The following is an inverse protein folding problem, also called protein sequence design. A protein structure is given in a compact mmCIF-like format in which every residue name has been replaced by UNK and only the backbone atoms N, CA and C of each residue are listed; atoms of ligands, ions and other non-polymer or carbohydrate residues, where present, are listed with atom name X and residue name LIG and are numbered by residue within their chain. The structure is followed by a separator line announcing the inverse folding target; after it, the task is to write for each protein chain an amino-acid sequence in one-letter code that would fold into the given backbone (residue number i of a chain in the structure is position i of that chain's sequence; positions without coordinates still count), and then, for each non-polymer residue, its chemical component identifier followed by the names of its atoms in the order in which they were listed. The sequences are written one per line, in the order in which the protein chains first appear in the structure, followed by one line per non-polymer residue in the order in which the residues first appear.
data_IF_479484527677
#
_entry.id   IF_479484527677
#
_cell.length_a   1.000
_cell.length_b   1.000
_cell.length_c   1.000
_cell.angle_alpha   90.00
_cell.angle_beta   90.00
_cell.angle_gamma   90.00
#
_symmetry.space_group_name_H-M   'P 1'
#
loop_
_entity.id
_entity.type
_entity.pdbx_description
1 polymer ?
#
# COMPACT_ATOMS: atom_id res chain seq x y z
N UNK A 1 13.93 0.59 -3.70
CA UNK A 1 12.82 1.30 -3.41
C UNK A 1 12.99 2.36 -2.38
N UNK A 2 12.39 3.48 -1.87
CA UNK A 2 11.98 4.39 -0.40
C UNK A 2 11.05 4.44 -0.14
N UNK A 3 10.57 4.00 0.82
CA UNK A 3 9.23 4.30 1.97
C UNK A 3 9.73 4.85 3.51
N UNK A 4 8.16 5.81 3.37
CA UNK A 4 8.38 7.10 4.67
C UNK A 4 6.64 6.74 5.11
N UNK A 5 6.98 6.26 6.35
CA UNK A 5 6.19 6.28 7.35
C UNK A 5 5.79 7.70 7.92
N UNK A 6 4.37 8.13 8.09
CA UNK A 6 3.79 9.16 8.70
C UNK A 6 2.78 8.98 8.93
N UNK A 7 1.62 10.31 9.85
CA UNK A 7 0.99 10.30 10.64
C UNK A 7 -0.11 11.28 9.81
N UNK A 8 -1.60 10.95 9.70
CA UNK A 8 -2.53 12.27 9.27
C UNK A 8 -3.14 12.84 10.35
N UNK A 9 -3.66 14.20 10.33
CA UNK A 9 -4.10 14.63 10.93
C UNK A 9 -5.25 13.92 11.94
N UNK A 10 -5.96 12.54 11.44
CA UNK A 10 -6.73 12.00 12.68
C UNK A 10 -6.32 10.72 13.37
N UNK A 11 -4.67 10.89 13.77
CA UNK A 11 -4.04 9.34 14.00
C UNK A 11 -4.01 9.00 12.76
N UNK A 12 -4.28 8.61 11.51
CA UNK A 12 -4.22 7.02 10.55
C UNK A 12 -2.70 7.66 10.23
N UNK A 13 -2.32 5.80 10.01
CA UNK A 13 -0.91 6.22 9.20
C UNK A 13 -0.93 5.87 8.04
N UNK A 14 0.30 6.44 7.08
CA UNK A 14 0.16 7.15 5.41
C UNK A 14 1.95 6.30 5.44
N UNK A 15 1.68 5.86 4.65
CA UNK A 15 2.93 5.06 3.89
C UNK A 15 3.34 5.34 2.56
N UNK A 16 4.29 6.39 2.37
CA UNK A 16 4.36 7.29 0.85
C UNK A 16 5.39 5.98 0.23
N UNK A 17 5.24 5.11 -0.79
CA UNK A 17 6.05 4.17 -1.56
C UNK A 17 6.70 5.01 -2.96
N UNK A 18 7.84 5.03 -3.17
CA UNK A 18 8.54 5.79 -4.14
C UNK A 18 9.54 5.01 -4.90
N UNK A 19 8.95 4.65 -5.98
CA UNK A 19 9.82 3.64 -6.95
C UNK A 19 9.44 2.28 -7.23
N UNK A 20 10.28 1.46 -7.83
CA UNK A 20 10.07 0.22 -8.09
C UNK A 20 9.76 -1.30 -6.80
N UNK A 21 9.37 -1.98 -6.58
CA UNK A 21 8.85 -2.99 -6.12
C UNK A 21 8.97 -4.19 -6.53
N UNK A 22 10.60 -4.84 -7.13
CA UNK A 22 10.49 -5.32 -7.99
C UNK A 22 11.49 -6.98 -7.54
N UNK A 23 12.22 -6.84 -6.50
CA UNK A 23 12.83 -7.61 -6.27
C UNK A 23 11.92 -8.73 -5.06
N UNK A 24 12.59 -9.99 -4.18
CA UNK A 24 12.00 -10.13 -3.22
C UNK A 24 12.46 -9.29 -2.00
N UNK A 25 14.02 -9.32 -1.54
CA UNK A 25 14.33 -7.98 -0.54
C UNK A 25 13.55 -6.98 -0.81
N UNK A 26 13.22 -5.93 -2.49
CA UNK A 26 12.06 -4.80 -2.02
C UNK A 26 10.63 -4.97 -1.35
N UNK A 27 10.20 -6.31 -1.92
CA UNK A 27 9.12 -7.16 -1.36
C UNK A 27 9.30 -7.02 0.69
N UNK A 28 10.37 -7.70 1.49
CA UNK A 28 10.94 -7.94 2.52
C UNK A 28 10.72 -6.06 2.83
N UNK A 29 11.24 -5.57 2.50
CA UNK A 29 11.46 -3.97 3.03
C UNK A 29 10.39 -3.38 2.64
N UNK A 30 9.07 -3.75 1.60
CA UNK A 30 7.97 -3.44 1.86
C UNK A 30 6.89 -3.66 2.67
N UNK A 31 7.19 -4.65 2.67
CA UNK A 31 6.60 -5.87 4.37
C UNK A 31 6.44 -5.39 5.60
N UNK A 32 7.47 -5.37 6.03
CA UNK A 32 8.78 -4.86 7.32
C UNK A 32 7.89 -3.16 7.69
N UNK A 33 8.14 -2.70 6.60
CA UNK A 33 7.14 -1.31 7.13
C UNK A 33 6.22 -1.22 7.50
N UNK A 34 5.79 -1.45 6.29
CA UNK A 34 4.00 -2.26 6.77
C UNK A 34 3.32 -2.69 8.09
N UNK A 35 4.27 -3.77 8.27
CA UNK A 35 3.89 -4.57 9.58
C UNK A 35 4.28 -3.86 10.59
N UNK A 36 5.53 -3.43 11.06
CA UNK A 36 5.63 -1.87 11.67
C UNK A 36 4.29 -1.15 12.06
N UNK A 37 3.94 -0.62 10.81
CA UNK A 37 3.13 0.80 11.04
C UNK A 37 1.87 -0.21 11.64
N UNK A 38 1.41 -1.10 11.30
CA UNK A 38 0.10 -1.73 11.93
C UNK A 38 0.27 -1.80 13.64
N UNK A 39 1.36 -2.35 13.90
CA UNK A 39 1.83 -2.94 15.40
C UNK A 39 1.85 -1.43 15.83
N UNK A 40 2.34 -0.37 15.49
CA UNK A 40 2.69 1.20 15.80
C UNK A 40 0.98 1.59 15.88
N UNK A 41 0.25 1.29 14.93
CA UNK A 41 -1.34 2.19 15.25
C UNK A 41 -2.14 0.93 15.64
N UNK A 42 -1.98 -0.02 16.31
CA UNK A 42 -3.01 -1.22 16.78
C UNK A 42 -3.94 -1.01 17.55
N UNK A 43 -3.89 -0.08 18.59
CA UNK A 43 -4.15 0.50 19.81
C UNK A 43 -5.33 1.22 19.01
N UNK A 44 -5.53 2.15 18.40
CA UNK A 44 -6.43 3.48 17.94
C UNK A 44 -7.44 2.65 16.81
N UNK A 45 -8.59 2.50 17.42
CA UNK A 45 -9.45 2.04 16.70
C UNK A 45 -10.21 2.68 15.33
N UNK A 46 -10.63 1.97 14.81
CA UNK A 46 -10.54 2.37 13.25
C UNK A 46 -9.41 2.81 12.04
N UNK A 47 -8.29 2.60 12.76
CA UNK A 47 -7.24 2.94 11.88
C UNK A 47 -7.00 2.17 10.43
N UNK A 48 -7.71 2.99 9.36
CA UNK A 48 -7.49 3.01 7.63
C UNK A 48 -5.88 3.04 7.75
N UNK A 49 -5.50 2.46 7.00
CA UNK A 49 -3.95 2.14 6.14
C UNK A 49 -3.94 3.27 4.71
N UNK A 50 -3.40 4.49 4.84
CA UNK A 50 -3.07 4.80 3.35
C UNK A 50 -1.90 4.77 2.57
N UNK A 51 -2.31 4.15 1.46
CA UNK A 51 -0.91 3.66 0.99
C UNK A 51 -0.66 4.30 -0.09
N UNK A 52 0.08 5.36 -0.59
CA UNK A 52 0.59 5.79 -1.55
C UNK A 52 1.70 5.72 -2.58
N UNK A 53 1.65 4.73 -3.51
CA UNK A 53 2.18 4.71 -4.73
C UNK A 53 2.70 5.27 -5.23
N UNK A 54 3.70 6.36 -5.30
CA UNK A 54 4.26 7.52 -6.24
C UNK A 54 5.15 6.99 -6.65
N UNK A 55 5.31 7.26 -8.46
CA UNK A 55 5.73 7.10 -9.66
C UNK A 55 6.64 5.35 -9.43
N UNK A 56 5.47 4.63 -8.96
CA UNK A 56 5.98 3.24 -8.14
C UNK A 56 5.23 1.86 -8.80
N UNK A 57 6.45 1.83 -10.37
CA UNK A 57 6.38 0.57 -11.56
C UNK A 57 7.42 0.25 -11.64
N UNK A 58 7.84 -1.17 -11.84
CA UNK A 58 6.72 -2.35 -11.71
C UNK A 58 6.68 -2.76 -10.06
N UNK A 59 5.59 -3.22 -9.66
CA UNK A 59 5.13 -4.27 -8.31
C UNK A 59 5.51 -5.82 -8.68
N UNK A 60 5.84 -6.55 -8.16
CA UNK A 60 6.13 -8.18 -7.82
C UNK A 60 4.54 -8.44 -7.61
N UNK A 61 4.30 -9.53 -7.80
CA UNK A 61 3.50 -10.42 -7.03
C UNK A 61 3.11 -10.45 -6.04
N UNK A 62 4.35 -10.79 -4.67
CA UNK A 62 4.65 -11.15 -3.76
C UNK A 62 3.52 -9.48 -3.00
N UNK A 63 4.10 -8.47 -3.47
CA UNK A 63 3.48 -6.97 -2.68
C UNK A 63 2.34 -7.27 -3.06
N UNK A 64 1.65 -7.73 -4.48
CA UNK A 64 0.30 -7.67 -4.95
C UNK A 64 -0.53 -8.84 -3.67
N UNK A 65 0.20 -9.94 -3.21
CA UNK A 65 -0.34 -11.09 -2.88
C UNK A 65 -0.20 -10.73 -1.30
N UNK A 66 0.53 -9.66 -1.02
CA UNK A 66 0.33 -8.99 0.86
C UNK A 66 -0.59 -8.54 1.07
N UNK A 67 -0.73 -7.45 -0.10
CA UNK A 67 -2.08 -6.51 0.11
C UNK A 67 -2.97 -7.18 -0.16
N UNK A 68 -3.50 -8.11 -0.68
CA UNK A 68 -4.50 -9.62 -0.67
C UNK A 68 -4.85 -9.88 0.54
N UNK A 69 -3.79 -10.49 1.11
CA UNK A 69 -3.95 -11.12 2.34
C UNK A 69 -4.19 -10.16 3.30
N UNK A 70 -3.86 -8.77 3.71
CA UNK A 70 -3.81 -7.25 4.48
C UNK A 70 -5.30 -7.47 4.60
N UNK A 71 -5.74 -7.31 3.41
CA UNK A 71 -7.59 -6.74 3.10
C UNK A 71 -8.21 -7.87 3.44
N UNK A 72 -7.80 -9.40 3.19
CA UNK A 72 -9.22 -10.83 2.92
C UNK A 72 -8.95 -11.37 4.27
N UNK A 73 -7.56 -11.64 4.66
CA UNK A 73 -7.00 -12.33 5.93
C UNK A 73 -6.96 -11.48 7.18
N UNK A 74 -6.50 -10.58 7.44
CA UNK A 74 -6.04 -9.61 8.58
C UNK A 74 -7.42 -8.60 8.94
N UNK A 75 -8.11 -7.97 7.38
CA UNK A 75 -9.34 -7.35 7.68
C UNK A 75 -8.88 -5.76 7.84
N UNK A 76 -7.96 -5.93 6.93
CA UNK A 76 -7.16 -4.19 7.61
C UNK A 76 -7.68 -3.27 6.37
N UNK A 77 -8.33 -2.18 6.87
CA UNK A 77 -9.04 -1.37 6.02
C UNK A 77 -7.80 -0.22 5.05
N UNK A 78 -7.56 -1.08 3.88
CA UNK A 78 -6.34 -0.45 3.08
C UNK A 78 -7.14 0.78 2.35
N UNK A 79 -6.93 1.42 2.36
CA UNK A 79 -7.08 2.98 1.05
C UNK A 79 -5.64 2.99 0.16
N UNK A 80 -5.62 2.81 -1.13
CA UNK A 80 -4.19 2.76 -2.17
C UNK A 80 -4.70 3.90 -2.54
N UNK A 81 -4.10 4.69 -3.61
CA UNK A 81 -3.14 5.96 -4.00
C UNK A 81 -2.54 5.95 -4.99
N UNK A 82 -2.11 6.46 -5.95
CA UNK A 82 -1.62 6.25 -6.75
C UNK A 82 -0.65 7.66 -8.31
N UNK A 83 0.01 8.52 -8.34
CA UNK A 83 -0.02 8.73 -9.72
C UNK A 83 0.62 8.10 -10.81
N UNK A 84 0.74 6.96 -10.58
CA UNK A 84 1.19 6.02 -11.83
C UNK A 84 0.06 5.35 -12.77
N UNK A 85 -0.28 5.72 -14.28
CA UNK A 85 -1.05 5.05 -15.21
C UNK A 85 -0.37 3.54 -14.89
N UNK A 86 0.83 3.10 -14.83
CA UNK A 86 1.22 1.42 -14.95
C UNK A 86 0.80 0.80 -14.10
N UNK A 87 0.29 1.57 -12.89
CA UNK A 87 0.81 0.82 -11.62
C UNK A 87 -1.53 1.08 -11.31
N UNK A 88 -2.28 2.16 -11.42
CA UNK A 88 -3.44 1.67 -12.23
C UNK A 88 -3.85 0.62 -12.87
N UNK A 89 -3.17 0.65 -14.01
CA UNK A 89 -3.67 -0.32 -14.80
C UNK A 89 -3.70 -1.56 -14.66
N UNK A 90 -2.23 -2.04 -13.93
CA UNK A 90 -1.80 -3.16 -13.32
C UNK A 90 -2.82 -3.96 -12.09
N UNK A 91 -3.41 -2.42 -11.10
CA UNK A 91 -4.25 -3.21 -10.17
C UNK A 91 -5.98 -3.29 -10.96
N UNK A 92 -6.12 -2.32 -11.98
CA UNK A 92 -7.37 -2.97 -12.69
C UNK A 92 -7.18 -4.11 -13.26
N UNK A 93 -6.05 -4.74 -13.67
CA UNK A 93 -6.03 -5.91 -14.83
C UNK A 93 -6.01 -6.93 -13.88
N UNK A 94 -5.78 -7.14 -12.48
CA UNK A 94 -5.89 -8.03 -11.07
C UNK A 94 -7.13 -7.81 -10.57
N UNK A 95 -7.69 -6.79 -10.89
CA UNK A 95 -9.08 -6.71 -10.73
C UNK A 95 -9.02 -6.61 -8.76
N UNK A 96 -8.04 -5.50 -8.27
CA UNK A 96 -8.28 -5.06 -7.36
C UNK A 96 -8.48 -3.84 -7.24
N UNK A 97 -9.14 -3.11 -7.81
CA UNK A 97 -9.80 -2.42 -7.80
C UNK A 97 -11.41 -2.45 -7.01
N UNK A 98 -11.84 -4.02 -7.12
CA UNK A 98 -13.02 -4.24 -6.97
C UNK A 98 -13.00 -4.32 -5.45
N UNK A 99 -11.82 -4.68 -4.80
CA UNK A 99 -11.37 -4.94 -3.42
C UNK A 99 -10.86 -4.26 -2.49
N UNK A 100 -10.10 -3.06 -3.09
CA UNK A 100 -9.43 -1.69 -2.58
C UNK A 100 -10.13 -0.86 -2.91
N UNK A 101 -10.36 0.56 -2.17
CA UNK A 101 -10.67 1.90 -2.85
C UNK A 101 -9.52 2.18 -3.45
N UNK A 102 -8.93 2.12 -4.76
CA UNK A 102 -7.71 2.63 -5.67
C UNK A 102 -8.00 4.53 -6.31
N UNK A 103 -7.68 5.04 -5.69
CA UNK A 103 -7.73 6.37 -6.23
C UNK A 103 -6.65 6.69 -7.20
N UNK A 104 -6.59 7.58 -8.25
CA UNK A 104 -5.48 7.77 -8.71
C UNK A 104 -5.42 9.71 -8.61
N UNK A 105 -4.52 10.33 -8.32
CA UNK A 105 -3.99 11.33 -8.08
C UNK A 105 -3.05 12.08 -8.99
N UNK A 106 -3.65 12.80 -10.16
CA UNK A 106 -2.42 13.43 -11.17
C UNK A 106 -1.98 14.82 -10.90
N UNK A 107 -1.13 15.09 -10.48
CA UNK A 107 -0.50 16.70 -10.27
C UNK A 107 -0.90 17.42 -12.21
#
# INVERSE_FOLDING_TARGET
MKITANEAEKNQPFLAITGKIKTYEDFLEFKNVIDSTLEKFKNKSNSELFLFFIDTYPINSYAIGYLMKLKENDKVNVQIYTNNMKTLNLFQYLELDKKFQIIIKQN
#
